data_IF_049681802257
#
_entry.id   IF_049681802257
#
_cell.length_a   1.000
_cell.length_b   1.000
_cell.length_c   1.000
_cell.angle_alpha   90.00
_cell.angle_beta   90.00
_cell.angle_gamma   90.00
#
_symmetry.space_group_name_H-M   'P 1'
#
loop_
_entity.id
_entity.type
_entity.pdbx_description
1 polymer ?
#
# COMPACT_ATOMS: atom_id res chain seq x y z
N UNK A 1 30.20 -8.09 6.01
CA UNK A 1 29.55 -6.81 6.21
C UNK A 1 28.33 -6.35 5.24
N UNK A 2 27.35 -6.73 5.92
CA UNK A 2 26.01 -6.00 4.66
C UNK A 2 26.43 -4.43 4.82
N UNK A 3 26.80 -3.92 3.98
CA UNK A 3 26.61 -2.06 3.45
C UNK A 3 25.57 -1.65 3.30
N UNK A 4 25.26 -0.97 4.73
CA UNK A 4 23.69 -0.09 4.40
C UNK A 4 24.11 0.52 3.22
N UNK A 5 22.74 0.25 2.22
CA UNK A 5 23.04 1.21 1.27
C UNK A 5 21.56 2.24 1.82
N UNK A 6 21.60 3.30 2.39
CA UNK A 6 20.01 3.79 2.52
C UNK A 6 19.55 3.92 0.91
N UNK A 7 18.36 3.38 0.96
CA UNK A 7 17.36 3.43 0.04
C UNK A 7 16.56 5.13 0.30
N UNK A 8 16.95 5.81 -1.04
CA UNK A 8 15.54 6.87 -0.94
C UNK A 8 14.69 6.47 -1.34
N UNK A 9 13.44 7.15 -0.84
CA UNK A 9 11.75 7.12 -1.09
C UNK A 9 11.23 7.01 -2.31
N UNK A 10 12.00 8.26 -3.21
CA UNK A 10 11.44 7.72 -4.59
C UNK A 10 12.07 6.75 -5.25
N UNK A 11 13.53 6.33 -5.23
CA UNK A 11 13.78 4.47 -5.75
C UNK A 11 13.21 3.89 -5.43
N UNK A 12 12.50 3.65 -3.80
CA UNK A 12 11.61 2.78 -3.11
C UNK A 12 10.85 2.39 -3.99
N UNK A 13 9.82 3.88 -3.80
CA UNK A 13 8.25 4.07 -4.93
C UNK A 13 8.61 3.24 -6.18
N UNK A 14 9.33 3.44 -7.26
CA UNK A 14 9.60 3.53 -7.87
C UNK A 14 9.88 1.57 -8.55
N UNK A 15 10.79 0.91 -7.17
CA UNK A 15 10.71 -0.41 -6.85
C UNK A 15 9.74 -0.82 -6.78
N UNK A 16 8.15 -0.36 -6.71
CA UNK A 16 7.47 -1.17 -5.62
C UNK A 16 5.89 -1.17 -6.62
N UNK A 17 6.61 -0.34 -8.05
CA UNK A 17 5.82 -0.50 -9.16
C UNK A 17 5.41 -1.58 -9.49
N UNK A 18 4.15 -2.03 -9.86
CA UNK A 18 3.73 -3.29 -10.69
C UNK A 18 3.68 -4.77 -9.39
N UNK A 19 4.31 -4.44 -8.15
CA UNK A 19 3.86 -4.70 -7.36
C UNK A 19 2.48 -4.42 -6.00
N UNK A 20 2.04 -5.72 -5.58
CA UNK A 20 1.09 -5.95 -4.51
C UNK A 20 1.65 -5.24 -3.60
N UNK A 21 0.72 -3.99 -2.73
CA UNK A 21 1.14 -2.93 -2.40
C UNK A 21 -0.02 -2.89 -1.28
N UNK A 22 0.16 -2.36 0.64
CA UNK A 22 -1.09 -1.64 0.98
C UNK A 22 -0.72 0.03 1.86
N UNK A 23 -1.64 0.49 1.26
CA UNK A 23 -1.70 1.54 1.70
C UNK A 23 -2.40 2.24 2.55
N UNK A 24 -1.77 2.88 3.86
CA UNK A 24 -2.34 3.19 4.88
C UNK A 24 -2.66 5.07 4.98
N UNK A 25 -3.59 5.20 4.81
CA UNK A 25 -4.70 6.27 5.33
C UNK A 25 -4.14 7.26 6.27
N UNK A 26 -4.10 8.54 5.96
CA UNK A 26 -3.76 9.27 7.98
C UNK A 26 -4.91 9.68 8.40
N UNK A 27 -5.97 9.13 8.05
CA UNK A 27 -7.42 9.78 8.53
C UNK A 27 -8.19 8.57 7.88
N UNK A 28 -8.67 8.50 9.22
CA UNK A 28 -10.25 7.27 9.09
C UNK A 28 -9.69 5.63 8.97
N UNK A 29 -8.84 5.40 9.31
CA UNK A 29 -8.21 4.12 9.66
C UNK A 29 -8.52 3.37 8.49
N UNK A 30 -8.36 3.51 6.87
CA UNK A 30 -8.73 2.98 6.01
C UNK A 30 -7.51 2.45 5.15
N UNK A 31 -7.76 1.47 4.50
CA UNK A 31 -6.38 0.78 4.26
C UNK A 31 -6.86 0.74 2.88
N UNK A 32 -6.01 0.77 1.49
CA UNK A 32 -5.96 0.08 0.18
C UNK A 32 -5.30 -0.87 -0.06
N UNK A 33 -5.78 -1.95 -0.14
CA UNK A 33 -4.48 -3.09 -0.90
C UNK A 33 -4.66 -3.11 -2.35
N UNK A 34 -3.62 -3.20 -3.17
CA UNK A 34 -4.27 -3.17 -4.47
C UNK A 34 -2.68 -3.28 -5.18
N UNK A 35 -2.59 -3.15 -6.52
CA UNK A 35 -0.86 -3.13 -7.26
C UNK A 35 -1.19 -1.50 -7.61
N UNK A 36 0.36 -1.29 -7.47
CA UNK A 36 0.93 -0.34 -7.45
C UNK A 36 1.23 0.14 -9.10
N UNK A 37 0.26 0.67 -9.69
CA UNK A 37 0.06 1.19 -11.04
C UNK A 37 1.56 2.38 -11.70
N UNK A 38 1.22 3.06 -10.87
CA UNK A 38 2.28 4.37 -11.38
C UNK A 38 2.16 5.53 -10.05
N UNK A 39 3.43 5.86 -9.77
CA UNK A 39 3.38 7.07 -8.90
C UNK A 39 3.97 8.11 -9.58
N UNK A 40 3.69 9.71 -8.69
CA UNK A 40 4.10 10.75 -9.97
C UNK A 40 5.18 11.49 -8.75
N UNK A 41 5.81 12.52 -9.07
CA UNK A 41 6.93 13.63 -7.95
C UNK A 41 6.24 13.99 -6.74
N UNK A 42 4.92 14.32 -6.85
CA UNK A 42 4.57 14.66 -5.40
C UNK A 42 4.03 12.96 -4.42
N UNK A 43 4.49 11.81 -5.09
CA UNK A 43 4.17 10.72 -4.32
C UNK A 43 2.55 10.54 -4.49
N UNK A 44 1.51 10.77 -5.51
CA UNK A 44 0.47 10.60 -5.84
C UNK A 44 0.36 8.80 -6.32
N UNK A 45 -0.95 8.05 -5.72
CA UNK A 45 -0.81 7.29 -6.27
C UNK A 45 -1.73 6.37 -7.00
N UNK A 46 -1.46 5.63 -8.38
CA UNK A 46 -2.50 4.76 -8.88
C UNK A 46 -2.49 3.17 -8.76
N UNK A 47 -3.49 3.15 -8.24
CA UNK A 47 -3.94 1.62 -7.59
C UNK A 47 -4.48 0.90 -8.56
N UNK A 48 -4.55 -0.63 -8.69
CA UNK A 48 -5.38 -1.07 -9.87
C UNK A 48 -6.00 -2.93 -8.65
N UNK A 49 -6.91 -2.67 -9.12
CA UNK A 49 -7.41 -3.85 -8.51
C UNK A 49 -7.48 -3.89 -6.98
N UNK A 50 -7.40 -2.82 -6.75
CA UNK A 50 -7.78 -2.55 -5.25
C UNK A 50 -9.01 -3.22 -4.34
N UNK A 51 -8.79 -3.34 -3.36
CA UNK A 51 -9.80 -3.18 -2.30
C UNK A 51 -9.35 -2.86 -1.08
N UNK A 52 -10.61 -2.33 -0.31
CA UNK A 52 -10.20 -1.43 0.90
C UNK A 52 -11.01 -2.45 1.70
N UNK A 53 -10.01 -1.47 3.32
CA UNK A 53 -10.06 -2.28 3.70
C UNK A 53 -10.34 -1.32 4.88
N UNK A 54 -11.42 -1.48 6.46
CA UNK A 54 -11.64 -0.58 7.11
C UNK A 54 -11.94 -1.67 8.62
N UNK A 55 -10.65 -0.68 9.29
CA UNK A 55 -10.73 -1.79 10.99
C UNK A 55 -10.55 -3.16 10.71
N UNK A 56 -9.39 -3.37 9.73
CA UNK A 56 -9.45 -4.35 9.26
C UNK A 56 -9.94 -5.52 8.88
N UNK A 57 -11.18 -4.92 8.41
CA UNK A 57 -12.28 -5.78 7.81
C UNK A 57 -12.57 -5.03 6.34
N UNK A 58 -12.20 -6.16 5.16
CA UNK A 58 -12.99 -5.79 3.80
C UNK A 58 -14.06 -5.06 3.38
N UNK A 59 -14.07 -4.04 3.38
CA UNK A 59 -15.13 -3.00 2.77
C UNK A 59 -15.82 -3.14 1.33
N UNK A 60 -14.74 -3.95 0.42
CA UNK A 60 -15.44 -3.86 -1.01
C UNK A 60 -14.31 -3.82 -1.74
N UNK A 61 -14.60 -3.89 -3.06
CA UNK A 61 -13.46 -3.90 -3.87
C UNK A 61 -13.95 -2.74 -5.25
N UNK A 62 -12.91 -1.79 -4.91
CA UNK A 62 -13.01 -0.32 -5.63
C UNK A 62 -12.69 -0.37 -7.04
N UNK A 63 -11.83 -1.59 -7.40
CA UNK A 63 -11.37 -1.14 -8.69
C UNK A 63 -10.26 -0.04 -9.23
N UNK A 64 -9.84 0.30 -9.79
CA UNK A 64 -9.20 1.33 -10.36
C UNK A 64 -9.14 2.97 -9.39
N UNK A 65 -8.24 3.14 -8.30
CA UNK A 65 -8.47 3.98 -7.55
C UNK A 65 -7.01 5.14 -7.14
N UNK A 66 -7.37 6.26 -7.56
CA UNK A 66 -6.14 7.19 -7.36
C UNK A 66 -6.11 7.97 -6.29
N UNK A 67 -5.00 7.49 -5.47
CA UNK A 67 -4.68 8.41 -3.74
C UNK A 67 -4.00 9.89 -3.66
N UNK A 68 -4.39 10.19 -3.51
CA UNK A 68 -3.95 11.50 -3.32
C UNK A 68 -3.05 11.89 -1.99
N UNK A 69 -1.24 12.19 -2.53
CA UNK A 69 -0.07 11.70 -1.74
C UNK A 69 -0.43 12.31 -0.39
N UNK A 70 -1.27 13.92 -0.37
CA UNK A 70 -1.33 14.25 1.37
C UNK A 70 -2.31 13.26 2.20
N UNK A 71 -2.69 12.16 1.52
CA UNK A 71 -3.95 11.36 2.45
C UNK A 71 -3.19 10.27 3.04
N UNK A 72 -1.53 9.72 2.49
CA UNK A 72 -0.73 8.81 2.53
C UNK A 72 0.04 8.99 4.10
N UNK A 73 -0.70 7.71 4.86
CA UNK A 73 0.39 7.43 5.86
C UNK A 73 1.76 6.81 5.48
N UNK A 74 1.43 5.31 5.05
CA UNK A 74 2.55 4.80 4.89
C UNK A 74 1.79 4.11 3.61
N UNK A 75 3.33 3.36 2.81
CA UNK A 75 2.83 2.29 1.51
C UNK A 75 4.12 1.13 1.92
N UNK A 76 3.54 -0.10 1.89
CA UNK A 76 4.63 -1.40 2.22
C UNK A 76 4.15 -2.36 0.60
N UNK A 77 5.25 -3.19 0.91
CA UNK A 77 4.87 -4.15 -0.27
C UNK A 77 3.93 -5.17 0.58
N UNK A 78 3.26 -5.97 0.12
CA UNK A 78 2.59 -6.98 0.53
C UNK A 78 3.44 -8.01 -0.22
N UNK A 79 4.21 -8.70 1.01
CA UNK A 79 4.82 -10.46 0.86
C UNK A 79 3.62 -11.74 1.39
N UNK A 80 3.65 -12.57 0.67
CA UNK A 80 3.41 -13.61 0.76
C UNK A 80 2.39 -14.67 2.43
N UNK A 81 3.59 -14.43 3.13
CA UNK A 81 4.03 -14.15 4.73
C UNK A 81 2.68 -13.40 5.27
N UNK A 82 2.20 -12.15 4.74
CA UNK A 82 1.36 -11.03 5.64
C UNK A 82 -0.31 -11.56 5.37
N UNK A 83 -0.44 -12.76 4.53
CA UNK A 83 -1.66 -12.97 4.09
C UNK A 83 -2.60 -13.47 5.38
N UNK A 84 -1.83 -14.09 6.11
CA UNK A 84 -2.25 -15.12 7.30
C UNK A 84 -2.28 -14.50 8.93
N UNK A 85 -1.38 -13.08 8.88
CA UNK A 85 -1.38 -12.52 9.84
C UNK A 85 -2.85 -11.64 10.29
N UNK A 86 -3.47 -11.21 8.87
CA UNK A 86 -4.92 -10.17 9.14
C UNK A 86 -5.84 -11.31 10.02
N UNK A 87 -5.89 -13.06 9.90
CA UNK A 87 -6.60 -13.76 10.29
C UNK A 87 -6.63 -14.23 11.82
N UNK A 88 -5.57 -13.87 12.82
CA UNK A 88 -5.52 -14.26 14.27
C UNK A 88 -5.94 -13.35 14.79
N UNK A 89 -6.60 -12.20 14.44
CA UNK A 89 -7.08 -10.80 15.20
C UNK A 89 -8.68 -10.95 15.55
N UNK A 90 -9.02 -11.80 14.70
CA UNK A 90 -10.35 -12.59 14.66
C UNK A 90 -10.95 -13.52 15.45
N UNK A 91 -10.27 -14.06 16.88
CA UNK A 91 -10.24 -14.91 17.85
C UNK A 91 -10.49 -14.62 19.34
#
# INVERSE_FOLDING_TARGET
>A
MASFQPVNPKPFLQLQTGKPVVVRLKWGGMEYKGFLVSTDNYMNLQLANTEEFKDGKPNGKLGEVFVRCNNVLYLREVNDDDADADADEAK
#
